data_IF_995571477584
#
_entry.id   IF_995571477584
#
_cell.length_a   1.000
_cell.length_b   1.000
_cell.length_c   1.000
_cell.angle_alpha   90.00
_cell.angle_beta   90.00
_cell.angle_gamma   90.00
#
_symmetry.space_group_name_H-M   'P 1'
#
loop_
_entity.id
_entity.type
_entity.pdbx_description
1 polymer ?
#
# COMPACT_ATOMS: atom_id res chain seq x y z
N UNK A 1 -0.26 12.25 -1.11
CA UNK A 1 -0.58 11.14 0.12
C UNK A 1 -0.95 9.76 -0.06
N UNK A 2 -1.53 9.35 -1.43
CA UNK A 2 -1.79 7.98 -2.02
C UNK A 2 0.03 7.58 -2.59
N UNK A 3 0.25 8.43 -3.42
CA UNK A 3 1.62 8.01 -3.56
C UNK A 3 2.98 8.07 -2.90
N UNK A 4 2.43 8.90 -1.92
CA UNK A 4 3.78 8.51 -0.67
C UNK A 4 3.55 7.33 -0.03
N UNK A 5 2.42 7.19 0.39
CA UNK A 5 1.78 5.71 0.87
C UNK A 5 2.24 4.51 0.34
N UNK A 6 1.55 4.87 -0.95
CA UNK A 6 1.98 3.34 -2.32
C UNK A 6 3.40 2.98 -2.24
N UNK A 7 4.52 4.03 -2.74
CA UNK A 7 5.52 3.64 -2.53
C UNK A 7 6.41 2.85 -1.28
N UNK A 8 6.03 3.19 0.22
CA UNK A 8 6.90 2.56 1.06
C UNK A 8 5.44 1.05 1.60
N UNK A 9 4.91 0.95 0.78
CA UNK A 9 4.40 -0.65 0.73
C UNK A 9 5.08 -0.98 -0.57
N UNK A 10 5.74 -1.02 -1.60
CA UNK A 10 5.95 -1.36 -2.74
C UNK A 10 7.69 -0.73 -2.88
N UNK A 11 8.17 0.05 -2.77
CA UNK A 11 9.16 -0.50 -2.34
C UNK A 11 10.40 -0.58 -1.53
N UNK A 12 11.27 -1.26 -1.08
CA UNK A 12 12.06 -1.55 0.15
C UNK A 12 12.83 -0.34 0.90
N UNK A 13 12.86 -0.23 1.84
CA UNK A 13 13.03 0.92 2.57
C UNK A 13 14.47 1.62 2.46
N UNK A 14 15.57 1.18 1.77
CA UNK A 14 16.60 1.52 1.39
C UNK A 14 16.78 1.93 -0.05
N UNK A 15 15.62 1.37 -0.44
CA UNK A 15 15.25 2.01 -2.29
C UNK A 15 16.22 3.28 -2.50
N UNK A 16 16.23 3.99 -3.88
CA UNK A 16 16.60 5.47 -4.07
C UNK A 16 15.14 5.76 -4.01
N UNK A 17 14.41 5.38 -5.05
CA UNK A 17 12.75 5.61 -4.83
C UNK A 17 12.06 6.28 -3.90
N UNK A 18 12.53 5.66 -2.12
CA UNK A 18 11.61 6.22 -1.36
C UNK A 18 12.51 7.26 -0.35
N UNK A 19 13.68 7.61 -0.37
CA UNK A 19 14.84 8.37 0.13
C UNK A 19 14.64 9.67 0.01
N UNK A 20 13.84 10.14 -1.14
CA UNK A 20 13.07 11.52 -1.01
C UNK A 20 12.55 11.79 -1.11
N UNK A 21 11.15 10.61 -0.14
CA UNK A 21 9.79 10.62 0.34
C UNK A 21 10.24 9.89 1.91
N UNK A 22 11.03 10.01 2.28
CA UNK A 22 11.14 9.42 3.92
C UNK A 22 11.01 10.62 4.77
N UNK A 23 11.50 12.17 4.16
CA UNK A 23 10.51 12.95 4.99
C UNK A 23 9.37 13.17 5.23
N UNK A 24 8.83 12.97 4.40
CA UNK A 24 7.55 13.24 4.19
C UNK A 24 6.54 11.77 4.92
N UNK A 25 7.19 10.78 4.65
CA UNK A 25 6.00 9.72 5.34
C UNK A 25 6.70 9.97 7.03
N UNK A 26 7.52 10.28 7.91
CA UNK A 26 8.08 10.32 8.62
C UNK A 26 7.10 11.80 9.49
N UNK A 27 6.44 12.97 8.73
CA UNK A 27 5.67 13.62 9.13
C UNK A 27 4.05 13.56 8.79
N UNK A 28 3.88 12.73 7.97
CA UNK A 28 2.58 12.06 7.41
C UNK A 28 1.59 12.56 8.34
N UNK A 29 1.70 13.16 9.83
CA UNK A 29 0.47 13.39 10.58
C UNK A 29 0.24 14.90 10.17
N UNK A 30 0.67 15.46 9.76
CA UNK A 30 1.24 17.32 9.27
C UNK A 30 0.75 17.07 7.84
N UNK A 31 0.54 16.32 7.24
CA UNK A 31 0.33 16.26 6.18
C UNK A 31 -1.50 16.60 5.16
N UNK A 32 -1.81 16.35 6.34
CA UNK A 32 -3.81 16.44 6.19
C UNK A 32 -4.13 16.34 7.52
N UNK A 33 -5.28 16.71 7.62
CA UNK A 33 -6.28 16.42 9.00
C UNK A 33 -6.82 15.78 8.82
N UNK A 34 -6.16 14.61 9.70
CA UNK A 34 -6.62 13.26 10.47
C UNK A 34 -7.65 13.71 11.36
N UNK A 35 -8.89 12.41 11.09
CA UNK A 35 -9.71 11.96 11.91
C UNK A 35 -9.59 11.95 13.68
N UNK A 36 -8.09 11.10 13.76
CA UNK A 36 -7.36 10.82 15.00
C UNK A 36 -6.40 11.31 15.29
N UNK A 37 -5.72 12.42 15.14
CA UNK A 37 -4.42 13.16 15.21
C UNK A 37 -3.73 12.73 16.34
N UNK A 38 -3.94 12.73 17.56
CA UNK A 38 -3.10 12.23 18.58
C UNK A 38 -2.86 10.76 18.07
N UNK A 39 -3.33 9.53 17.28
CA UNK A 39 -3.10 8.14 17.08
C UNK A 39 -2.14 8.21 15.71
N UNK A 40 -2.16 9.19 15.03
CA UNK A 40 -1.24 9.50 13.41
C UNK A 40 -0.08 9.99 14.15
N UNK A 41 -0.07 11.03 15.68
CA UNK A 41 1.18 11.35 15.78
C UNK A 41 2.06 10.28 16.29
N UNK A 42 1.67 9.67 16.81
CA UNK A 42 1.55 8.28 17.73
C UNK A 42 2.46 7.38 16.49
N UNK A 43 1.33 6.94 15.62
CA UNK A 43 2.28 6.29 14.55
C UNK A 43 3.07 6.92 13.92
N UNK A 44 3.29 8.10 14.01
CA UNK A 44 4.64 9.13 12.71
C UNK A 44 5.86 8.68 14.33
N UNK A 45 5.71 8.76 15.14
CA UNK A 45 6.66 8.61 16.66
C UNK A 45 7.31 7.05 15.65
N UNK A 46 6.60 6.02 16.21
CA UNK A 46 6.36 4.93 15.64
C UNK A 46 7.80 4.07 14.57
N UNK A 47 7.06 5.14 13.46
CA UNK A 47 7.85 4.91 12.25
C UNK A 47 9.07 5.75 12.36
N UNK A 48 9.28 6.53 12.78
CA UNK A 48 10.77 7.44 13.34
C UNK A 48 11.87 6.49 14.06
N UNK A 49 11.29 6.04 14.58
CA UNK A 49 11.93 4.86 16.14
C UNK A 49 12.42 3.88 15.51
N UNK A 50 11.78 3.27 13.88
CA UNK A 50 11.77 1.69 13.52
C UNK A 50 12.28 2.13 11.84
N UNK A 51 12.16 3.00 11.30
CA UNK A 51 13.18 3.30 10.11
C UNK A 51 14.87 3.16 9.87
N UNK A 52 15.40 2.96 11.28
CA UNK A 52 16.56 2.76 11.42
C UNK A 52 17.07 1.30 11.95
N UNK A 53 15.35 0.81 11.95
CA UNK A 53 16.20 -0.80 12.50
C UNK A 53 17.02 -1.80 11.43
N UNK A 54 17.84 -2.33 12.73
CA UNK A 54 18.59 -3.28 11.42
C UNK A 54 18.48 -4.52 10.87
N UNK A 55 17.03 -4.93 10.93
CA UNK A 55 16.33 -5.71 9.97
C UNK A 55 15.36 -5.55 9.38
N UNK A 56 15.37 -4.08 9.49
CA UNK A 56 13.86 -3.15 8.50
C UNK A 56 13.67 -3.83 7.00
N UNK A 57 15.12 -4.40 5.91
CA UNK A 57 14.60 -4.83 4.85
C UNK A 57 14.68 -6.54 5.38
N UNK A 58 15.23 -7.04 6.09
CA UNK A 58 14.68 -7.90 6.20
C UNK A 58 13.02 -8.50 6.81
N UNK A 59 12.42 -7.73 7.59
CA UNK A 59 11.09 -7.47 8.19
C UNK A 59 10.27 -7.14 6.53
N UNK A 60 10.76 -6.34 5.82
CA UNK A 60 10.26 -6.20 4.66
C UNK A 60 10.03 -7.11 3.25
N UNK A 61 11.48 -7.96 3.26
CA UNK A 61 11.64 -9.12 2.57
C UNK A 61 10.49 -10.37 2.71
N UNK A 62 10.06 -10.38 4.18
CA UNK A 62 9.16 -11.28 4.95
C UNK A 62 7.83 -10.89 4.57
N UNK A 63 7.80 -9.74 4.47
CA UNK A 63 5.76 -9.45 4.58
C UNK A 63 5.56 -8.95 3.16
N UNK A 64 6.72 -8.47 2.23
CA UNK A 64 6.26 -8.03 0.70
C UNK A 64 6.68 -8.74 -0.12
N UNK A 65 7.91 -9.17 -0.22
CA UNK A 65 8.60 -10.24 -0.65
C UNK A 65 8.80 -11.81 -0.70
N UNK A 66 7.57 -12.71 -0.09
CA UNK A 66 7.44 -13.66 0.40
C UNK A 66 8.72 -14.56 0.46
N UNK A 67 9.94 -14.11 1.54
CA UNK A 67 10.85 -14.65 2.10
C UNK A 67 9.58 -15.62 3.18
N UNK A 68 9.69 -16.94 3.13
CA UNK A 68 8.73 -17.48 4.08
C UNK A 68 7.52 -17.41 4.01
N UNK A 69 6.67 -17.67 5.56
CA UNK A 69 4.89 -17.32 5.18
C UNK A 69 4.83 -16.04 5.53
N UNK A 70 4.43 -15.43 4.19
CA UNK A 70 3.99 -14.30 3.94
C UNK A 70 2.11 -14.11 4.59
N UNK A 71 2.50 -13.14 5.89
CA UNK A 71 1.44 -13.01 7.10
C UNK A 71 0.25 -12.28 6.37
N UNK A 72 0.64 -11.58 5.70
CA UNK A 72 -0.17 -10.16 5.04
C UNK A 72 -0.58 -10.31 3.76
N UNK A 73 -0.15 -10.96 2.23
CA UNK A 73 0.06 -10.97 1.06
C UNK A 73 -0.53 -9.78 0.83
N UNK A 74 0.64 -9.03 0.27
CA UNK A 74 -0.30 -7.02 -0.31
C UNK A 74 -0.65 -7.41 -1.74
N UNK A 75 -1.50 -8.50 -2.38
CA UNK A 75 -2.13 -8.69 -3.63
C UNK A 75 -3.62 -8.78 -3.38
N UNK A 76 -4.24 -8.30 -3.92
CA UNK A 76 -6.05 -8.26 -4.24
C UNK A 76 -6.41 -9.42 -4.25
N UNK A 77 -6.15 -10.55 -5.44
CA UNK A 77 -6.15 -11.71 -5.94
C UNK A 77 -6.07 -12.73 -4.67
N UNK A 78 -5.57 -12.84 -3.37
CA UNK A 78 -5.43 -13.39 -2.28
C UNK A 78 -6.59 -13.28 -1.41
N UNK A 79 -6.86 -12.47 -1.37
CA UNK A 79 -8.33 -12.28 -0.73
C UNK A 79 -9.69 -12.59 -1.46
N UNK A 80 -9.52 -12.24 -2.59
CA UNK A 80 -10.51 -12.33 -3.51
C UNK A 80 -10.45 -13.70 -4.49
N UNK A 81 -9.68 -14.20 -4.77
CA UNK A 81 -10.32 -15.22 -5.69
C UNK A 81 -10.29 -16.48 -4.88
N UNK A 82 -10.90 -17.26 -4.78
CA UNK A 82 -11.34 -18.88 -4.39
C UNK A 82 -10.32 -19.55 -3.97
N UNK A 83 -8.94 -19.64 -5.22
CA UNK A 83 -7.95 -20.52 -4.85
C UNK A 83 -6.68 -19.90 -4.10
N UNK A 84 -6.93 -18.38 -4.10
CA UNK A 84 -6.25 -17.70 -3.46
C UNK A 84 -4.68 -17.17 -4.28
N UNK A 85 -4.55 -18.02 -5.04
CA UNK A 85 -3.74 -17.67 -6.43
C UNK A 85 -3.57 -16.05 -6.82
N UNK A 86 -2.04 -16.05 -6.95
CA UNK A 86 -2.24 -14.87 -8.06
C UNK A 86 -2.34 -14.72 -9.15
N UNK A 87 -2.74 -13.64 -9.69
CA UNK A 87 -3.32 -13.45 -11.19
C UNK A 87 -4.54 -14.56 -11.15
N UNK A 88 -5.27 -13.92 -10.54
CA UNK A 88 -6.69 -14.88 -10.43
C UNK A 88 -7.70 -14.09 -11.52
N UNK A 89 -9.05 -14.36 -11.56
CA UNK A 89 -9.80 -13.49 -12.28
C UNK A 89 -10.42 -11.93 -11.68
N UNK A 90 -9.91 -11.60 -10.14
CA UNK A 90 -9.83 -10.31 -9.46
C UNK A 90 -8.65 -9.54 -10.07
N UNK A 91 -7.71 -9.97 -10.23
CA UNK A 91 -6.34 -9.28 -11.06
C UNK A 91 -6.64 -9.05 -12.49
N UNK A 92 -7.15 -10.04 -13.16
CA UNK A 92 -7.77 -10.02 -14.53
C UNK A 92 -8.65 -8.64 -14.96
N UNK A 93 -9.28 -8.68 -14.31
CA UNK A 93 -10.59 -7.02 -14.35
C UNK A 93 -9.76 -6.22 -13.33
N UNK A 94 -9.12 -6.09 -12.82
CA UNK A 94 -8.61 -4.99 -12.20
C UNK A 94 -7.41 -4.75 -14.12
N UNK A 95 -6.81 -5.34 -14.23
CA UNK A 95 -5.58 -5.37 -15.22
C UNK A 95 -6.51 -4.69 -16.41
N UNK A 96 -7.52 -5.42 -16.98
CA UNK A 96 -8.73 -4.65 -17.91
C UNK A 96 -8.97 -3.32 -17.53
N UNK A 97 -9.70 -3.20 -16.42
CA UNK A 97 -9.61 -1.66 -16.09
C UNK A 97 -8.33 -0.55 -16.10
N UNK A 98 -7.84 -0.81 -15.63
CA UNK A 98 -6.19 0.12 -16.17
C UNK A 98 -6.23 0.36 -17.48
N UNK A 99 -6.23 -1.00 -18.26
CA UNK A 99 -5.90 -0.61 -19.62
C UNK A 99 -6.81 0.52 -20.76
N UNK A 100 -8.56 0.14 -20.13
CA UNK A 100 -9.05 1.36 -20.45
C UNK A 100 -8.85 2.16 -20.08
N UNK A 101 -8.52 2.87 -18.70
CA UNK A 101 -8.31 4.10 -18.38
C UNK A 101 -6.60 4.73 -18.87
N UNK A 102 -6.19 4.03 -19.50
CA UNK A 102 -4.90 4.00 -20.39
C UNK A 102 -3.58 3.88 -19.42
N UNK A 103 -3.60 3.36 -18.10
CA UNK A 103 -2.32 2.87 -17.35
C UNK A 103 -2.07 1.54 -17.78
N UNK A 104 -0.35 1.95 -18.36
CA UNK A 104 0.29 0.41 -17.97
C UNK A 104 0.98 0.43 -16.73
N UNK A 105 1.07 -0.28 -15.80
CA UNK A 105 2.20 -0.29 -14.88
C UNK A 105 3.60 -0.93 -15.01
N UNK A 106 3.95 -0.12 -16.10
CA UNK A 106 5.66 -0.87 -16.29
C UNK A 106 6.76 -1.14 -14.85
N UNK A 107 6.91 -2.06 -14.17
CA UNK A 107 7.58 -1.67 -12.66
C UNK A 107 8.87 -2.46 -13.40
N UNK A 108 8.80 -3.28 -14.62
CA UNK A 108 10.26 -3.57 -15.56
C UNK A 108 10.36 -5.33 -14.81
N UNK A 109 9.20 -5.67 -13.78
CA UNK A 109 9.17 -6.95 -13.37
C UNK A 109 7.78 -7.64 -13.83
N UNK A 110 7.30 -8.55 -14.11
CA UNK A 110 6.28 -9.56 -14.24
C UNK A 110 6.05 -10.04 -12.56
N UNK A 111 5.14 -8.68 -11.95
CA UNK A 111 4.61 -8.53 -10.65
C UNK A 111 3.21 -8.35 -10.77
N UNK A 112 2.85 -9.09 -10.15
CA UNK A 112 0.58 -8.51 -10.43
C UNK A 112 0.12 -7.15 -10.03
N UNK A 113 -0.19 -6.44 -10.98
CA UNK A 113 -0.52 -4.99 -10.87
C UNK A 113 -1.57 -5.04 -9.81
N UNK A 114 -2.16 -5.59 -9.24
CA UNK A 114 -3.02 -6.09 -8.09
C UNK A 114 -2.27 -5.79 -6.29
N UNK A 115 -0.99 -5.37 -6.08
CA UNK A 115 -0.32 -5.18 -5.10
C UNK A 115 -0.77 -3.77 -4.46
N UNK A 116 -1.01 -3.92 -3.12
CA UNK A 116 -1.51 -2.35 -2.53
C UNK A 116 -0.54 -1.40 -2.36
N UNK A 117 0.00 -1.14 -2.80
CA UNK A 117 1.16 -0.05 -3.02
C UNK A 117 1.10 0.40 -4.59
N UNK A 118 0.71 -0.49 -5.34
CA UNK A 118 1.23 -0.29 -6.78
C UNK A 118 -0.24 0.50 -7.04
N UNK A 119 -1.75 -0.31 -6.53
CA UNK A 119 -3.06 -0.01 -6.52
C UNK A 119 -3.03 1.72 -5.94
N UNK A 120 -2.39 2.58 -4.82
CA UNK A 120 -2.45 3.29 -4.30
C UNK A 120 -2.05 3.75 -5.09
N UNK A 121 -0.44 4.07 -5.84
CA UNK A 121 0.07 4.67 -6.99
C UNK A 121 -1.20 5.20 -8.53
N UNK A 122 -1.40 3.90 -8.70
CA UNK A 122 -2.52 4.39 -10.33
C UNK A 122 -3.64 5.03 -9.51
N UNK A 123 -4.32 5.02 -8.13
CA UNK A 123 -5.08 6.13 -7.51
C UNK A 123 -4.48 7.37 -8.21
N UNK A 124 -3.32 7.64 -7.45
CA UNK A 124 -2.88 8.83 -7.44
C UNK A 124 -2.53 9.32 -8.97
N UNK A 125 -2.38 8.56 -9.69
CA UNK A 125 -2.12 8.90 -11.07
C UNK A 125 -3.37 9.49 -11.68
N UNK A 126 -4.82 8.57 -11.26
CA UNK A 126 -6.34 8.44 -12.20
C UNK A 126 -6.41 10.26 -11.78
N UNK A 127 -6.47 10.70 -10.37
CA UNK A 127 -6.21 12.04 -9.72
C UNK A 127 -5.27 13.53 -10.09
N UNK A 128 -4.35 12.66 -10.59
CA UNK A 128 -3.49 13.73 -11.30
C UNK A 128 -3.88 13.57 -12.97
N UNK A 129 -4.72 13.11 -13.53
CA UNK A 129 -4.83 12.70 -14.58
C UNK A 129 -6.70 13.79 -14.52
N UNK A 130 -6.98 13.84 -13.91
CA UNK A 130 -8.29 14.43 -13.56
C UNK A 130 -9.37 13.59 -13.83
N UNK A 131 -9.02 11.98 -13.92
CA UNK A 131 -10.20 11.13 -13.83
C UNK A 131 -10.75 10.64 -13.04
N UNK A 132 -11.23 11.36 -12.24
CA UNK A 132 -11.56 11.64 -10.97
C UNK A 132 -12.97 10.22 -10.85
N UNK A 133 -13.25 9.72 -11.68
CA UNK A 133 -14.79 8.58 -11.67
C UNK A 133 -14.19 7.34 -11.88
N UNK A 134 -12.99 7.83 -12.53
CA UNK A 134 -11.79 6.13 -12.68
C UNK A 134 -11.32 6.04 -11.07
N UNK A 135 -10.77 7.28 -10.84
CA UNK A 135 -10.12 7.24 -9.20
C UNK A 135 -11.72 6.42 -8.21
N UNK A 136 -12.50 6.84 -8.69
CA UNK A 136 -13.66 6.56 -7.61
C UNK A 136 -13.82 4.95 -7.86
N UNK A 137 -13.83 4.79 -9.42
CA UNK A 137 -14.23 3.40 -9.61
C UNK A 137 -12.63 2.12 -8.66
N UNK A 138 -11.67 2.77 -9.33
CA UNK A 138 -10.84 1.60 -8.59
C UNK A 138 -10.55 1.78 -6.99
N UNK A 139 -11.12 3.06 -6.18
CA UNK A 139 -10.96 2.74 -5.11
C UNK A 139 -12.32 1.48 -4.58
N UNK A 140 -13.25 1.56 -5.37
CA UNK A 140 -14.72 1.55 -4.66
C UNK A 140 -14.92 0.07 -5.27
N UNK A 141 -14.59 -0.51 -5.84
CA UNK A 141 -14.60 -1.64 -7.58
C UNK A 141 -13.44 -2.76 -7.28
N UNK A 142 -12.07 -1.83 -6.44
CA UNK A 142 -11.02 -2.68 -6.72
C UNK A 142 -10.39 -3.03 -5.20
N UNK A 143 -10.42 -1.25 -4.67
CA UNK A 143 -9.15 -1.47 -3.90
C UNK A 143 -9.87 -1.69 -2.59
N UNK A 144 -11.02 -1.47 -2.33
CA UNK A 144 -11.90 -1.71 -0.71
C UNK A 144 -12.74 -2.62 -0.84
N UNK A 145 -12.43 -3.40 -1.34
CA UNK A 145 -12.97 -4.68 -1.37
C UNK A 145 -11.84 -6.12 -0.93
N UNK A 146 -10.96 -5.84 -0.50
CA UNK A 146 -10.04 -6.12 0.26
C UNK A 146 -9.15 -5.40 1.14
N UNK A 147 -8.35 -4.78 0.95
CA UNK A 147 -7.52 -3.60 1.55
C UNK A 147 -7.70 -3.53 2.89
N UNK A 148 -9.69 -3.59 3.47
CA UNK A 148 -9.66 -3.40 5.05
C UNK A 148 -8.81 -4.90 5.93
N UNK A 149 -9.48 -6.09 4.72
CA UNK A 149 -9.12 -7.16 5.36
C UNK A 149 -7.17 -7.57 5.51
N UNK A 150 -6.55 -6.64 4.61
CA UNK A 150 -5.40 -6.79 4.38
C UNK A 150 -4.65 -6.18 5.45
N UNK A 151 -5.24 -5.43 5.59
CA UNK A 151 -4.49 -3.79 6.57
C UNK A 151 -4.75 -4.77 7.89
N UNK A 152 -5.96 -4.91 8.43
CA UNK A 152 -6.32 -5.88 9.59
C UNK A 152 -5.06 -6.99 9.80
N UNK A 153 -4.73 -7.53 9.07
CA UNK A 153 -3.22 -8.53 8.75
C UNK A 153 -2.34 -7.67 9.13
N UNK A 154 -1.69 -7.22 8.54
CA UNK A 154 -0.88 -6.57 8.62
C UNK A 154 -0.60 -5.57 9.81
N UNK A 155 -1.96 -4.90 10.44
CA UNK A 155 -1.37 -4.33 11.42
C UNK A 155 -0.94 -5.01 12.91
N UNK A 156 -1.59 -6.47 12.75
CA UNK A 156 -1.59 -7.70 13.76
C UNK A 156 -0.01 -8.26 13.54
N UNK A 157 0.64 -7.83 12.54
CA UNK A 157 1.92 -8.45 12.04
C UNK A 157 3.00 -8.69 13.49
N UNK A 158 4.03 -9.90 13.37
CA UNK A 158 4.47 -9.36 14.73
C UNK A 158 6.24 -8.97 14.07
N UNK A 159 6.18 -9.29 12.80
CA UNK A 159 7.11 -9.40 12.31
C UNK A 159 8.50 -7.29 12.45
N UNK A 160 7.14 -6.56 12.03
CA UNK A 160 7.70 -5.22 11.98
C UNK A 160 6.58 -4.25 12.58
N UNK A 161 7.17 -3.54 13.92
CA UNK A 161 6.29 -2.23 14.38
C UNK A 161 6.35 -1.34 13.31
N UNK A 162 7.52 -0.77 12.59
CA UNK A 162 7.16 0.48 11.23
C UNK A 162 6.09 -0.18 10.21
N UNK A 163 5.76 -1.36 10.09
CA UNK A 163 4.83 -1.97 9.21
C UNK A 163 3.37 -1.77 9.50
N UNK A 164 3.35 -2.21 10.73
CA UNK A 164 2.71 -2.15 11.98
C UNK A 164 1.36 -0.43 11.39
N UNK A 165 2.52 0.73 12.03
CA UNK A 165 1.96 1.84 11.97
C UNK A 165 1.78 2.25 10.84
N UNK A 166 2.21 1.87 9.84
CA UNK A 166 2.08 2.39 8.77
C UNK A 166 1.09 1.82 7.62
N UNK A 167 0.30 0.35 8.36
CA UNK A 167 -0.99 -0.67 7.83
C UNK A 167 -1.75 0.67 8.65
N UNK A 168 -1.56 1.53 9.69
CA UNK A 168 -2.64 2.06 10.43
C UNK A 168 -2.97 3.46 10.16
N UNK A 169 -2.23 4.28 9.13
CA UNK A 169 -2.13 5.37 8.43
C UNK A 169 -2.63 5.19 7.71
N UNK A 170 -2.00 3.84 6.73
CA UNK A 170 -2.82 3.33 5.33
C UNK A 170 -4.30 2.91 5.35
N UNK A 171 -4.99 2.22 6.74
CA UNK A 171 -6.81 2.78 7.18
C UNK A 171 -7.22 3.87 6.93
N UNK A 172 -6.41 4.78 7.74
CA UNK A 172 -7.26 6.14 8.25
C UNK A 172 -6.74 6.78 6.73
N UNK A 173 -6.36 6.68 6.68
CA UNK A 173 -6.21 7.33 4.85
C UNK A 173 -7.15 6.99 4.10
N UNK A 174 -7.56 5.84 3.92
CA UNK A 174 -8.64 5.59 2.91
C UNK A 174 -10.08 5.82 3.57
N UNK A 175 -10.14 6.24 4.96
CA UNK A 175 -11.16 6.45 5.65
C UNK A 175 -11.52 7.86 5.40
N UNK A 176 -10.72 8.50 4.91
CA UNK A 176 -10.93 9.93 4.52
C UNK A 176 -11.07 10.36 3.23
N UNK A 177 -11.01 9.32 2.46
CA UNK A 177 -11.14 9.72 0.70
C UNK A 177 -12.53 9.37 0.33
#
# INVERSE_FOLDING_TARGET
MAKLLGAFFYYPPKSEQINSLLEGLLQVDKLTNWSNQPLMTEQCQILKNQIAHPEIEYQFSLLFEGQGSMIAPPWGSVYLDQDKLLMGESQERYRAFLQQQGLILNTGMNEPEDQFGLMLMAYAILLEKHQFQAAKQLLTEHLLTWAPVYLDSLKQNQISPFYQALAIIAEHYLQIL
#
